data_IF_755388335109
#
_entry.id   IF_755388335109
#
_cell.length_a   1.000
_cell.length_b   1.000
_cell.length_c   1.000
_cell.angle_alpha   90.00
_cell.angle_beta   90.00
_cell.angle_gamma   90.00
#
_symmetry.space_group_name_H-M   'P 1'
#
loop_
_entity.id
_entity.type
_entity.pdbx_description
1 polymer ?
#
# COMPACT_ATOMS: atom_id res chain seq x y z
N UNK A 1 5.78 -16.04 0.91
CA UNK A 1 5.06 -14.38 0.82
C UNK A 1 5.75 -13.88 0.16
N UNK A 2 4.75 -12.73 -0.71
CA UNK A 2 5.40 -11.69 -1.10
C UNK A 2 5.09 -10.68 -0.67
N UNK A 3 5.81 -9.13 -0.70
CA UNK A 3 5.38 -8.10 -0.30
C UNK A 3 5.48 -6.90 -1.26
N UNK A 4 4.37 -6.32 -1.41
CA UNK A 4 4.55 -4.89 -2.33
C UNK A 4 5.10 -3.87 -1.53
N UNK A 5 5.97 -2.87 -1.27
CA UNK A 5 6.66 -1.56 -0.62
C UNK A 5 6.40 -0.59 -1.66
N UNK A 6 5.52 0.32 -1.15
CA UNK A 6 5.21 1.57 -1.74
C UNK A 6 5.96 2.70 -0.83
N UNK A 7 6.87 3.18 -1.19
CA UNK A 7 7.21 4.47 -0.57
C UNK A 7 6.19 5.90 -1.34
N UNK A 8 6.14 6.44 -0.43
CA UNK A 8 5.25 7.95 -1.10
C UNK A 8 5.47 9.13 0.46
N UNK A 9 5.85 10.07 -0.23
CA UNK A 9 5.97 11.29 0.59
C UNK A 9 4.12 12.03 0.33
N UNK A 10 3.49 12.51 1.74
CA UNK A 10 2.07 13.44 1.78
C UNK A 10 2.53 14.50 2.58
N UNK A 11 1.72 15.26 2.25
CA UNK A 11 2.03 16.42 3.27
C UNK A 11 1.45 16.30 4.87
N UNK A 12 2.60 16.51 5.67
CA UNK A 12 1.78 16.20 7.29
C UNK A 12 0.39 16.30 7.83
N UNK A 13 0.13 17.71 6.92
CA UNK A 13 -1.17 17.81 7.23
C UNK A 13 -2.90 17.25 6.37
N UNK A 14 -1.99 16.69 5.59
CA UNK A 14 -3.00 15.34 4.94
C UNK A 14 -3.17 14.06 5.19
N UNK A 15 -1.88 14.03 6.26
CA UNK A 15 -1.65 12.00 6.51
C UNK A 15 -3.64 11.66 7.12
N UNK A 16 -3.73 12.38 7.93
CA UNK A 16 -5.52 12.01 8.61
C UNK A 16 -6.27 11.91 7.68
N UNK A 17 -6.07 12.35 6.52
CA UNK A 17 -7.11 11.86 5.72
C UNK A 17 -6.62 10.75 4.72
N UNK A 18 -5.01 10.52 4.35
CA UNK A 18 -4.30 8.86 3.73
C UNK A 18 -4.42 8.14 4.55
N UNK A 19 -4.85 7.90 5.90
CA UNK A 19 -5.07 6.87 6.91
C UNK A 19 -6.33 6.81 6.57
N UNK A 20 -7.22 7.57 6.75
CA UNK A 20 -9.00 7.33 6.68
C UNK A 20 -9.10 6.81 5.58
N UNK A 21 -8.40 7.30 4.11
CA UNK A 21 -9.04 6.61 2.88
C UNK A 21 -7.75 5.10 2.52
N UNK A 22 -7.26 4.97 3.13
CA UNK A 22 -6.76 3.48 3.52
C UNK A 22 -6.99 2.69 4.29
N UNK A 23 -7.36 3.02 5.24
CA UNK A 23 -8.42 1.91 5.87
C UNK A 23 -9.64 1.70 5.56
N UNK A 24 -10.51 2.59 4.79
CA UNK A 24 -11.90 2.65 4.88
C UNK A 24 -12.12 2.24 3.20
N UNK A 25 -11.10 2.49 2.72
CA UNK A 25 -11.13 2.20 1.32
C UNK A 25 -9.86 0.79 0.61
N UNK A 26 -8.96 1.88 1.13
CA UNK A 26 -8.25 0.59 0.48
C UNK A 26 -8.04 -0.77 0.95
N UNK A 27 -7.58 -1.08 2.06
CA UNK A 27 -8.23 -2.51 2.85
C UNK A 27 -8.89 -3.40 2.90
N UNK A 28 -10.36 -2.48 2.91
CA UNK A 28 -11.70 -3.06 2.46
C UNK A 28 -11.89 -3.84 1.31
N UNK A 29 -11.13 -3.59 0.14
CA UNK A 29 -10.74 -3.63 -1.15
C UNK A 29 -9.93 -4.23 -1.66
N UNK A 30 -8.59 -4.23 -0.44
CA UNK A 30 -7.60 -5.71 -0.79
C UNK A 30 -8.39 -6.83 -0.37
N UNK A 31 -8.48 -6.86 0.44
CA UNK A 31 -9.17 -7.96 1.40
C UNK A 31 -10.39 -9.18 0.30
N UNK A 32 -10.81 -8.23 -0.41
CA UNK A 32 -11.61 -9.47 -1.75
C UNK A 32 -10.41 -9.48 -3.03
N UNK A 33 -9.40 -9.29 -2.91
CA UNK A 33 -8.20 -10.00 -3.87
C UNK A 33 -7.77 -10.76 -3.42
N UNK A 34 -7.68 -12.07 -4.21
CA UNK A 34 -7.03 -13.18 -3.98
C UNK A 34 -5.24 -12.91 -3.52
N UNK A 35 -4.87 -14.03 -2.32
CA UNK A 35 -3.82 -13.94 -1.95
C UNK A 35 -3.74 -12.73 -0.98
N UNK A 36 -4.43 -12.04 -0.61
CA UNK A 36 -4.19 -10.96 0.25
C UNK A 36 -4.21 -11.44 1.56
N UNK A 37 -3.10 -10.94 2.60
CA UNK A 37 -2.91 -11.55 3.90
C UNK A 37 -2.25 -10.58 4.65
N UNK A 38 -2.20 -9.39 4.05
CA UNK A 38 -2.19 -7.88 5.25
C UNK A 38 -1.80 -6.83 4.65
N UNK A 39 -1.70 -5.86 5.64
CA UNK A 39 -1.27 -4.13 5.14
C UNK A 39 -1.03 -3.43 6.24
N UNK A 40 0.31 -2.88 6.10
CA UNK A 40 0.59 -1.87 7.29
C UNK A 40 0.36 -0.52 5.94
N UNK A 41 0.34 0.38 6.85
CA UNK A 41 0.54 1.60 6.62
C UNK A 41 1.34 2.44 7.46
N UNK A 42 2.77 2.40 7.39
CA UNK A 42 3.24 3.82 8.46
C UNK A 42 3.98 5.15 7.97
N UNK A 43 3.93 5.81 8.92
CA UNK A 43 3.79 7.34 8.67
C UNK A 43 4.87 7.97 9.45
N UNK A 44 5.36 9.15 8.86
CA UNK A 44 6.30 10.08 9.86
C UNK A 44 5.18 11.35 9.86
N UNK A 45 4.66 11.50 11.33
CA UNK A 45 3.73 12.90 11.13
C UNK A 45 4.68 13.97 10.45
N UNK A 46 5.54 13.90 11.34
CA UNK A 46 6.96 15.32 11.13
C UNK A 46 7.18 15.22 9.58
N UNK A 47 7.48 14.23 8.77
CA UNK A 47 8.42 14.76 7.87
C UNK A 47 7.27 14.29 6.58
N UNK A 48 5.90 13.57 7.07
CA UNK A 48 5.26 13.24 5.84
C UNK A 48 5.69 11.83 5.53
N UNK A 49 6.60 11.47 5.47
CA UNK A 49 6.87 10.27 4.70
C UNK A 49 6.26 9.09 4.97
N UNK A 50 5.81 8.17 4.05
CA UNK A 50 4.81 6.85 4.46
C UNK A 50 5.40 5.73 3.31
N UNK A 51 5.32 4.39 4.33
CA UNK A 51 5.47 3.62 3.66
C UNK A 51 4.04 2.43 3.82
N UNK A 52 3.80 2.07 2.38
CA UNK A 52 2.47 1.20 2.46
C UNK A 52 2.99 -0.56 1.97
N UNK A 53 3.09 -0.78 3.25
CA UNK A 53 3.35 -2.27 3.00
C UNK A 53 1.97 -3.86 2.50
N UNK A 54 2.40 -4.09 1.35
CA UNK A 54 1.10 -5.38 1.36
C UNK A 54 1.24 -6.63 1.24
N UNK A 55 0.88 -7.60 2.09
CA UNK A 55 1.50 -8.62 1.94
C UNK A 55 0.20 -10.08 1.30
N UNK A 56 0.81 -11.10 0.14
CA UNK A 56 0.37 -11.71 -0.76
C UNK A 56 1.50 -12.95 -0.70
N UNK A 57 0.22 -13.95 -0.55
CA UNK A 57 0.26 -15.11 -0.61
C UNK A 57 1.19 -15.98 -1.41
N UNK A 58 1.27 -15.61 -2.74
CA UNK A 58 2.33 -15.42 -3.32
C UNK A 58 3.10 -14.31 -4.54
N UNK A 59 3.79 -14.73 -5.20
CA UNK A 59 4.12 -13.20 -6.14
C UNK A 59 3.59 -13.28 -7.94
N UNK A 60 2.65 -14.68 -7.50
CA UNK A 60 2.06 -14.65 -8.91
C UNK A 60 0.45 -14.02 -8.24
N UNK A 61 -0.04 -13.59 -6.86
CA UNK A 61 -1.09 -13.10 -6.44
C UNK A 61 -0.88 -11.97 -6.30
N UNK A 62 0.98 -11.54 -5.91
CA UNK A 62 0.68 -10.07 -5.99
C UNK A 62 0.69 -9.39 -7.26
N UNK A 63 1.15 -10.19 -8.26
CA UNK A 63 1.27 -9.40 -10.00
C UNK A 63 -0.07 -9.37 -10.30
N UNK A 64 -0.99 -10.51 -9.91
CA UNK A 64 -2.53 -10.37 -10.33
C UNK A 64 -3.15 -9.28 -9.96
N UNK A 65 -2.52 -8.60 -8.76
CA UNK A 65 -3.54 -7.40 -8.14
C UNK A 65 -3.10 -6.36 -8.64
N UNK A 66 -1.75 -6.22 -9.76
CA UNK A 66 -1.35 -4.97 -9.92
C UNK A 66 -2.20 -5.27 -11.71
N UNK A 67 -2.03 -6.05 -11.85
CA UNK A 67 -2.64 -7.02 -13.33
C UNK A 67 -3.93 -6.36 -13.76
N UNK A 68 -4.55 -6.77 -12.12
CA UNK A 68 -6.26 -6.77 -12.55
C UNK A 68 -6.70 -5.00 -12.60
N UNK A 69 -5.23 -4.44 -12.56
CA UNK A 69 -6.39 -2.72 -11.96
C UNK A 69 -5.78 -2.37 -10.45
N UNK A 70 -6.16 -3.56 -9.59
CA UNK A 70 -6.47 -2.89 -8.02
C UNK A 70 -6.04 -2.02 -7.45
N UNK A 71 -4.38 -2.29 -7.81
CA UNK A 71 -3.49 -1.45 -7.42
C UNK A 71 -3.42 -0.05 -7.88
N UNK A 72 -3.38 0.42 -9.23
CA UNK A 72 -3.38 1.25 -10.27
C UNK A 72 -4.95 2.20 -8.85
N UNK A 73 -5.99 1.50 -9.63
CA UNK A 73 -7.13 2.15 -8.94
C UNK A 73 -7.28 2.79 -7.76
N UNK A 74 -6.70 2.08 -6.47
CA UNK A 74 -6.19 2.83 -5.04
C UNK A 74 -4.90 3.43 -4.69
N UNK A 75 -4.15 3.44 -5.84
CA UNK A 75 -2.99 4.71 -5.89
C UNK A 75 -3.93 5.88 -6.21
N UNK A 76 -4.92 5.75 -7.20
CA UNK A 76 -5.75 7.02 -8.48
C UNK A 76 -6.39 7.45 -6.85
N UNK A 77 -7.23 6.94 -5.73
CA UNK A 77 -7.60 7.32 -5.05
C UNK A 77 -6.97 8.22 -3.88
N UNK A 78 -5.53 8.07 -3.78
CA UNK A 78 -4.19 8.91 -2.87
C UNK A 78 -3.51 9.85 -3.61
N UNK A 79 -3.90 9.62 -4.77
CA UNK A 79 -2.60 10.37 -6.16
C UNK A 79 -3.00 11.70 -5.94
N UNK A 80 -4.65 12.53 -4.96
CA UNK A 80 -3.56 13.49 -5.23
C UNK A 80 -3.49 14.97 -3.80
N UNK A 81 -2.85 13.31 -3.00
CA UNK A 81 -2.46 13.90 -1.68
C UNK A 81 -0.53 13.75 -1.37
N UNK A 82 -0.23 12.97 -2.80
CA UNK A 82 1.31 12.44 -2.71
C UNK A 82 2.00 13.75 -3.15
N UNK A 83 3.35 13.65 -2.80
CA UNK A 83 3.93 14.68 -2.79
C UNK A 83 5.04 14.08 -4.00
N UNK A 84 4.86 14.32 -4.94
CA UNK A 84 6.03 13.64 -6.47
C UNK A 84 5.13 12.40 -6.26
N UNK A 85 6.06 11.23 -7.02
CA UNK A 85 5.32 10.15 -7.38
C UNK A 85 5.80 8.55 -6.64
N UNK A 86 5.19 7.85 -6.24
CA UNK A 86 5.40 7.41 -5.47
C UNK A 86 6.25 5.91 -5.98
N UNK A 87 6.75 4.99 -5.23
CA UNK A 87 8.31 4.37 -5.40
C UNK A 87 7.86 3.07 -4.95
N UNK A 88 7.75 1.93 -5.86
CA UNK A 88 6.82 0.63 -5.59
C UNK A 88 7.76 -0.15 -5.48
N UNK A 89 8.34 -1.47 -5.02
CA UNK A 89 9.19 -2.50 -4.73
C UNK A 89 8.32 -3.66 -4.33
N UNK A 90 9.24 -4.71 -5.11
CA UNK A 90 8.24 -6.29 -4.81
C UNK A 90 9.47 -6.45 -3.65
N UNK A 91 9.37 -7.34 -2.89
CA UNK A 91 10.79 -8.26 -2.11
C UNK A 91 9.86 -10.11 -1.71
N UNK A 92 10.74 -10.58 -1.87
CA UNK A 92 10.08 -12.01 -0.53
C UNK A 92 9.91 -11.79 0.93
N UNK A 93 9.18 -11.85 1.41
CA UNK A 93 9.15 -12.06 2.42
C UNK A 93 9.77 -13.39 3.34
N UNK A 94 11.50 -12.78 3.50
CA UNK A 94 12.55 -13.62 3.85
C UNK A 94 12.41 -14.72 5.62
N UNK A 95 11.54 -13.74 6.38
CA UNK A 95 11.53 -14.24 7.61
C UNK A 95 10.11 -12.91 8.14
N UNK A 96 9.14 -13.76 8.63
CA UNK A 96 8.27 -13.05 9.99
C UNK A 96 7.90 -13.66 10.33
N UNK A 97 7.84 -12.62 11.77
CA UNK A 97 7.39 -12.71 13.10
C UNK A 97 6.47 -11.73 14.11
N UNK A 98 5.57 -12.52 14.22
CA UNK A 98 4.36 -11.19 14.50
C UNK A 98 3.90 -12.15 15.80
#
# INVERSE_FOLDING_TARGET
>A
MHARVVSMEIRPMDIEEANRIYQDLVVPAAKEERGFRGALLLTDPYTGEGVSISLWESEDDLHASEASGFYHRKLDQLDALFIGTPVRKHYEVSVQEV
#
